data_IF_906999997886
#
_entry.id   IF_906999997886
#
_cell.length_a   1.000
_cell.length_b   1.000
_cell.length_c   1.000
_cell.angle_alpha   90.00
_cell.angle_beta   90.00
_cell.angle_gamma   90.00
#
_symmetry.space_group_name_H-M   'P 1'
#
loop_
_entity.id
_entity.type
_entity.pdbx_description
1 polymer ?
#
# COMPACT_ATOMS: atom_id res chain seq x y z
N UNK A 1 -16.03 -29.39 -9.74
CA UNK A 1 -15.55 -29.21 -10.77
C UNK A 1 -14.16 -27.95 -10.46
N UNK A 2 -13.31 -28.31 -10.95
CA UNK A 2 -12.38 -27.00 -11.09
C UNK A 2 -12.15 -25.98 -12.11
N UNK A 3 -13.30 -25.21 -12.33
CA UNK A 3 -12.89 -24.05 -13.44
C UNK A 3 -11.06 -24.14 -13.78
N UNK A 4 -10.66 -24.66 -14.78
CA UNK A 4 -9.73 -23.86 -15.23
C UNK A 4 -9.33 -22.39 -15.30
N UNK A 5 -8.57 -21.50 -14.38
CA UNK A 5 -8.68 -20.28 -14.89
C UNK A 5 -8.06 -20.04 -15.56
N UNK A 6 -8.33 -19.33 -16.79
CA UNK A 6 -7.85 -18.85 -18.03
C UNK A 6 -6.44 -18.05 -17.29
N UNK A 7 -5.35 -17.94 -18.21
CA UNK A 7 -4.16 -16.89 -18.04
C UNK A 7 -4.78 -15.55 -17.73
N UNK A 8 -5.80 -15.06 -18.64
CA UNK A 8 -6.55 -13.98 -19.13
C UNK A 8 -6.81 -13.30 -17.39
N UNK A 9 -8.01 -14.39 -17.33
CA UNK A 9 -8.59 -14.38 -15.39
C UNK A 9 -7.69 -13.77 -14.68
N UNK A 10 -6.77 -15.10 -14.55
CA UNK A 10 -5.66 -14.52 -13.21
C UNK A 10 -4.95 -13.44 -13.62
N UNK A 11 -4.27 -13.16 -14.96
CA UNK A 11 -3.83 -11.53 -15.13
C UNK A 11 -5.13 -10.26 -14.96
N UNK A 12 -6.01 -10.61 -14.74
CA UNK A 12 -6.88 -9.11 -14.96
C UNK A 12 -7.28 -9.70 -13.04
N UNK A 13 -7.02 -10.15 -12.29
CA UNK A 13 -7.53 -10.35 -11.02
C UNK A 13 -6.24 -10.28 -10.04
N UNK A 14 -4.78 -10.63 -10.77
CA UNK A 14 -3.49 -9.63 -9.69
C UNK A 14 -3.25 -8.20 -10.58
N UNK A 15 -4.00 -7.90 -11.30
CA UNK A 15 -3.90 -6.35 -11.62
C UNK A 15 -4.83 -5.70 -10.55
N UNK A 16 -6.39 -6.35 -10.32
CA UNK A 16 -6.96 -5.97 -10.03
C UNK A 16 -6.38 -6.04 -7.96
N UNK A 17 -6.09 -6.76 -7.57
CA UNK A 17 -5.12 -7.06 -6.28
C UNK A 17 -4.13 -6.15 -6.38
N UNK A 18 -3.36 -5.86 -6.85
CA UNK A 18 -2.53 -4.96 -7.20
C UNK A 18 -2.80 -3.54 -6.86
N UNK A 19 -3.93 -3.17 -8.27
CA UNK A 19 -4.52 -1.83 -7.75
C UNK A 19 -5.27 -1.19 -6.73
N UNK A 20 -5.90 -2.00 -6.16
CA UNK A 20 -6.96 -2.07 -4.67
C UNK A 20 -5.68 -1.65 -4.22
N UNK A 21 -4.30 -2.59 -3.39
CA UNK A 21 -3.43 -2.17 -2.59
C UNK A 21 -2.67 -1.41 -3.15
N UNK A 22 -2.23 -0.50 -3.95
CA UNK A 22 -1.84 0.88 -4.35
C UNK A 22 -3.20 2.04 -4.04
N UNK A 23 -4.22 1.96 -3.93
CA UNK A 23 -5.22 2.90 -3.97
C UNK A 23 -5.45 2.96 -2.43
N UNK A 24 -5.47 1.34 -1.50
CA UNK A 24 -5.00 1.73 -0.34
C UNK A 24 -4.15 2.44 0.03
N UNK A 25 -2.91 2.12 -0.06
CA UNK A 25 -1.97 3.04 0.24
C UNK A 25 -1.87 4.52 -0.15
N UNK A 26 -2.52 4.98 -1.24
CA UNK A 26 -2.74 6.20 -1.66
C UNK A 26 -3.79 6.56 -0.61
N UNK A 27 -4.78 6.04 -0.27
CA UNK A 27 -5.90 6.56 0.58
C UNK A 27 -4.76 6.77 2.03
N UNK A 28 -4.69 5.84 2.74
CA UNK A 28 -3.18 5.93 4.00
C UNK A 28 -2.58 6.91 3.83
N UNK A 29 -1.56 7.14 2.58
CA UNK A 29 -0.76 8.37 2.31
C UNK A 29 -1.62 9.81 2.14
N UNK A 30 -2.87 10.04 1.95
CA UNK A 30 -3.53 11.55 1.78
C UNK A 30 -4.24 11.13 3.21
N UNK A 31 -4.48 10.24 4.11
CA UNK A 31 -5.13 10.61 5.89
C UNK A 31 -3.33 11.17 6.32
N UNK A 32 -2.37 10.39 6.13
CA UNK A 32 -1.18 10.70 6.31
C UNK A 32 -0.51 12.43 6.37
N UNK A 33 -0.74 12.75 5.06
CA UNK A 33 -0.36 14.07 4.73
C UNK A 33 -0.94 15.03 5.71
N UNK A 34 -2.09 14.53 5.42
CA UNK A 34 -3.74 15.77 6.04
C UNK A 34 -3.49 15.55 7.51
N UNK A 35 -2.95 14.74 8.35
CA UNK A 35 -3.22 14.66 9.63
C UNK A 35 -1.76 15.01 9.99
N UNK A 36 -0.48 15.15 9.55
CA UNK A 36 0.67 15.70 9.54
C UNK A 36 0.91 17.42 9.19
N UNK A 37 0.20 17.36 8.02
CA UNK A 37 0.13 19.00 7.68
C UNK A 37 -0.85 19.81 8.08
N UNK A 38 -1.58 19.66 8.55
CA UNK A 38 -3.15 20.26 8.73
C UNK A 38 -3.51 20.31 10.07
N UNK A 39 -2.83 18.83 10.92
CA UNK A 39 -3.58 19.02 12.39
C UNK A 39 -2.18 19.22 12.91
N UNK A 40 -0.89 18.79 12.78
CA UNK A 40 0.66 18.38 13.59
C UNK A 40 0.48 17.52 14.26
N UNK A 41 -0.12 16.34 13.19
CA UNK A 41 -0.32 15.43 14.44
C UNK A 41 0.69 14.16 14.16
N UNK A 42 0.96 13.00 14.96
CA UNK A 42 2.10 12.01 15.03
C UNK A 42 1.05 11.00 14.54
N UNK A 43 1.69 10.37 12.99
CA UNK A 43 0.69 9.71 12.18
C UNK A 43 2.04 8.05 12.11
N UNK A 44 1.59 7.06 12.53
CA UNK A 44 2.35 5.67 12.23
C UNK A 44 1.24 4.80 11.90
N UNK A 45 2.11 3.55 10.99
CA UNK A 45 1.65 2.89 10.89
C UNK A 45 2.05 1.24 11.81
N UNK A 46 0.72 0.55 12.64
CA UNK A 46 0.88 -0.17 13.20
C UNK A 46 1.26 -1.52 13.38
N UNK A 47 2.23 -1.88 12.14
CA UNK A 47 2.91 -2.74 11.91
C UNK A 47 4.53 -2.81 12.62
N UNK A 48 4.83 -2.13 12.85
CA UNK A 48 5.64 -1.20 13.60
C UNK A 48 6.25 -1.99 15.09
N UNK A 49 4.66 -1.87 15.77
CA UNK A 49 4.36 -2.21 17.35
C UNK A 49 4.47 -3.55 17.53
N UNK A 50 4.20 -4.64 16.50
CA UNK A 50 4.52 -5.97 16.97
C UNK A 50 6.14 -6.38 16.76
N UNK A 51 7.30 -5.38 16.00
CA UNK A 51 8.24 -5.45 16.28
C UNK A 51 8.70 -5.26 17.82
N UNK A 52 8.71 -3.92 17.90
CA UNK A 52 8.89 -3.35 19.30
C UNK A 52 8.49 -4.08 20.02
N UNK A 53 7.23 -4.56 20.52
CA UNK A 53 6.81 -5.60 21.61
C UNK A 53 7.13 -7.12 21.59
N UNK A 54 7.62 -7.27 20.23
CA UNK A 54 8.14 -9.31 20.15
C UNK A 54 9.62 -8.84 20.58
N UNK A 55 10.45 -8.00 20.77
CA UNK A 55 11.86 -7.59 21.20
C UNK A 55 11.64 -8.09 22.49
N UNK A 56 10.78 -6.75 23.40
CA UNK A 56 10.12 -7.26 25.07
C UNK A 56 9.77 -8.60 25.10
N UNK A 57 8.85 -9.14 24.47
CA UNK A 57 8.04 -10.66 24.83
C UNK A 57 7.71 -11.45 23.57
N UNK A 58 9.42 -12.19 23.30
CA UNK A 58 9.35 -13.24 22.29
C UNK A 58 8.00 -13.51 22.03
N UNK A 59 7.42 -14.17 22.75
CA UNK A 59 5.92 -14.67 22.56
C UNK A 59 4.78 -14.17 22.11
N UNK A 60 4.94 -12.63 21.97
CA UNK A 60 3.52 -11.94 21.75
C UNK A 60 3.30 -11.55 20.25
N UNK A 61 1.91 -12.17 20.42
CA UNK A 61 1.16 -12.68 19.54
C UNK A 61 -0.24 -11.54 18.79
N UNK A 62 0.22 -10.20 19.92
CA UNK A 62 -0.84 -8.99 19.53
C UNK A 62 -1.32 -8.45 18.25
N UNK A 63 -2.25 -8.58 17.59
CA UNK A 63 -2.49 -7.66 16.24
C UNK A 63 -2.90 -6.59 17.18
N UNK A 64 -1.96 -5.48 16.44
CA UNK A 64 -2.12 -4.47 16.23
C UNK A 64 -3.13 -3.21 15.18
N UNK A 65 -3.62 -2.45 14.90
CA UNK A 65 -4.36 -1.60 14.33
C UNK A 65 -3.18 -1.30 12.97
N UNK A 66 -4.01 -1.24 11.88
CA UNK A 66 -2.90 -0.43 10.80
C UNK A 66 -2.29 0.75 11.02
N UNK A 67 -3.59 1.60 11.67
CA UNK A 67 -3.19 3.10 11.62
C UNK A 67 -3.54 3.41 12.73
N UNK A 68 -1.87 4.33 13.36
CA UNK A 68 -2.67 4.91 14.44
C UNK A 68 -2.32 6.41 14.42
N UNK A 69 -2.90 7.44 15.04
CA UNK A 69 -2.77 8.49 14.87
C UNK A 69 -3.12 9.09 16.14
N UNK A 70 -2.20 9.81 16.77
CA UNK A 70 -1.98 10.76 17.93
C UNK A 70 -2.06 12.03 18.18
N UNK A 71 -3.40 12.84 18.19
CA UNK A 71 -3.39 14.45 17.88
C UNK A 71 -3.17 15.11 19.23
N UNK A 72 -3.22 16.15 19.27
CA UNK A 72 -3.76 16.73 20.60
C UNK A 72 -4.57 16.82 21.55
N UNK A 73 -5.74 16.29 21.01
CA UNK A 73 -6.84 16.33 21.90
C UNK A 73 -7.78 14.74 21.80
N UNK A 74 -7.21 13.69 21.05
CA UNK A 74 -7.44 12.09 21.24
C UNK A 74 -6.46 11.67 20.17
N UNK A 75 -6.73 10.31 20.24
CA UNK A 75 -6.01 9.14 19.52
C UNK A 75 -7.00 8.71 18.56
N UNK A 76 -6.30 8.02 17.64
CA UNK A 76 -7.52 7.36 16.11
C UNK A 76 -6.64 5.86 16.39
N UNK A 77 -7.69 4.68 16.35
CA UNK A 77 -6.98 3.42 16.03
C UNK A 77 -7.71 3.01 14.72
N UNK A 78 -7.07 2.65 13.68
CA UNK A 78 -7.53 2.59 12.41
C UNK A 78 -7.26 0.96 11.97
N UNK A 79 -8.61 0.48 11.20
CA UNK A 79 -8.08 -0.91 9.96
C UNK A 79 -8.52 -0.57 8.84
N UNK A 80 -7.76 -0.57 7.47
CA UNK A 80 -7.24 -0.58 6.53
C UNK A 80 -7.48 -1.94 5.52
N UNK A 81 -8.44 -2.00 4.69
CA UNK A 81 -8.74 -2.77 3.71
C UNK A 81 -8.99 -2.20 2.35
N UNK A 82 -8.23 -3.20 1.89
CA UNK A 82 -7.88 -3.02 0.48
C UNK A 82 -9.06 -3.42 -0.71
N UNK A 83 -10.13 -4.36 -0.22
CA UNK A 83 -11.17 -4.67 -0.68
C UNK A 83 -12.22 -5.39 0.28
N UNK A 84 -13.35 -5.56 0.33
CA UNK A 84 -14.23 -6.02 0.62
C UNK A 84 -14.88 -7.16 -0.04
N UNK A 85 -14.42 -8.55 0.58
CA UNK A 85 -15.27 -10.05 -0.13
C UNK A 85 -17.14 -9.69 -0.97
N UNK A 86 -17.04 -10.30 -1.89
CA UNK A 86 -18.13 -9.93 -2.58
C UNK A 86 -19.00 -10.77 -2.27
N UNK A 87 -20.29 -10.36 -1.90
CA UNK A 87 -21.64 -11.20 -0.32
C UNK A 87 -21.88 -12.11 -1.44
N UNK A 88 -21.86 -11.94 -3.07
CA UNK A 88 -22.69 -13.12 -4.15
C UNK A 88 -21.81 -14.33 -3.88
N UNK A 89 -20.04 -14.25 -3.36
CA UNK A 89 -19.65 -15.74 -3.10
C UNK A 89 -20.28 -16.50 -1.97
N UNK A 90 -21.23 -15.97 -1.01
CA UNK A 90 -21.48 -16.67 -0.07
C UNK A 90 -22.93 -17.34 -0.13
N UNK A 91 -22.80 -18.37 0.38
CA UNK A 91 -24.35 -19.17 0.15
C UNK A 91 -25.01 -18.23 0.67
N UNK A 92 -25.41 -17.69 2.12
CA UNK A 92 -26.29 -16.55 2.24
C UNK A 92 -25.38 -14.95 2.73
N UNK A 93 -26.44 -14.14 2.97
CA UNK A 93 -26.01 -13.02 3.67
C UNK A 93 -25.91 -13.04 5.10
N UNK A 94 -26.01 -13.97 5.63
CA UNK A 94 -26.32 -14.55 7.30
C UNK A 94 -24.71 -15.03 7.35
N UNK A 95 -24.52 -15.88 6.55
CA UNK A 95 -22.59 -16.14 6.59
C UNK A 95 -22.00 -15.77 6.15
N UNK A 96 -22.13 -14.49 4.83
CA UNK A 96 -21.34 -13.04 4.82
C UNK A 96 -21.54 -12.29 5.81
N UNK A 97 -22.23 -11.77 6.48
CA UNK A 97 -22.31 -11.12 7.61
C UNK A 97 -21.23 -11.54 9.08
N UNK A 98 -22.05 -13.12 9.33
CA UNK A 98 -21.03 -13.71 10.66
C UNK A 98 -19.05 -14.11 10.13
N UNK A 99 -19.24 -14.57 8.95
CA UNK A 99 -17.96 -14.90 8.30
C UNK A 99 -16.81 -13.74 8.32
N UNK A 100 -17.05 -12.08 7.78
CA UNK A 100 -16.51 -11.56 7.04
C UNK A 100 -16.52 -10.36 7.98
N UNK A 101 -17.69 -9.80 8.17
CA UNK A 101 -17.77 -8.76 9.02
C UNK A 101 -17.67 -9.23 10.61
N UNK A 102 -18.37 -10.01 10.91
CA UNK A 102 -18.43 -9.99 12.36
C UNK A 102 -17.23 -11.16 12.60
N UNK A 103 -16.60 -11.78 12.09
CA UNK A 103 -15.38 -12.92 12.84
C UNK A 103 -13.79 -12.21 12.40
N UNK A 104 -14.07 -11.37 10.86
CA UNK A 104 -12.93 -10.42 10.48
C UNK A 104 -12.77 -9.16 10.77
N UNK A 105 -13.51 -8.17 10.42
CA UNK A 105 -13.36 -6.78 10.14
C UNK A 105 -13.78 -6.43 11.86
N UNK A 106 -14.87 -6.80 12.43
CA UNK A 106 -15.60 -6.23 13.34
C UNK A 106 -14.81 -6.68 14.33
N UNK A 107 -14.61 -8.33 14.44
CA UNK A 107 -13.82 -8.88 15.49
C UNK A 107 -12.72 -7.91 15.99
N UNK A 108 -11.69 -7.48 15.18
CA UNK A 108 -10.53 -6.83 14.85
C UNK A 108 -10.44 -5.58 15.26
N UNK A 109 -11.46 -5.00 14.87
CA UNK A 109 -11.73 -3.47 15.38
C UNK A 109 -12.24 -3.87 17.01
N UNK A 110 -12.97 -4.17 17.62
CA UNK A 110 -13.32 -4.66 18.83
C UNK A 110 -12.05 -4.95 19.68
N UNK A 111 -10.89 -5.20 19.24
CA UNK A 111 -9.67 -5.87 20.00
C UNK A 111 -9.13 -4.44 20.15
N UNK A 112 -9.33 -3.31 19.31
CA UNK A 112 -8.49 -2.04 20.10
C UNK A 112 -9.88 -0.91 20.31
N UNK A 113 -11.08 -1.29 20.74
CA UNK A 113 -12.17 -0.78 21.12
C UNK A 113 -11.85 -0.57 22.46
N UNK A 114 -11.50 -1.80 22.83
CA UNK A 114 -11.18 -1.88 24.45
C UNK A 114 -10.01 -1.79 24.55
N UNK A 115 -9.60 -1.18 25.72
CA UNK A 115 -8.68 -0.30 26.12
C UNK A 115 -6.73 -0.96 25.53
N UNK A 116 -6.35 -0.46 24.59
CA UNK A 116 -5.45 -0.89 23.95
C UNK A 116 -4.25 -0.63 24.47
N UNK A 117 -4.10 -1.78 25.48
CA UNK A 117 -3.35 -1.89 27.05
C UNK A 117 -1.78 -1.61 26.20
N UNK A 118 -1.10 -1.97 25.25
CA UNK A 118 0.04 -1.98 24.58
C UNK A 118 0.47 -1.34 24.18
N UNK A 119 -0.13 0.03 24.45
CA UNK A 119 -0.04 1.23 23.98
C UNK A 119 -0.19 2.37 25.17
N UNK A 120 -1.17 2.28 26.06
CA UNK A 120 -1.67 3.00 27.15
C UNK A 120 -2.21 4.16 26.23
N UNK A 121 -3.02 3.97 25.24
CA UNK A 121 -3.62 4.55 24.57
C UNK A 121 -5.24 4.50 25.14
N UNK A 122 -5.63 4.95 25.85
CA UNK A 122 -6.96 4.75 26.48
C UNK A 122 -8.11 5.36 26.29
N UNK A 123 -8.08 7.14 25.90
CA UNK A 123 -9.11 8.00 25.22
C UNK A 123 -8.77 7.95 23.57
N UNK A 124 -9.64 7.33 22.60
CA UNK A 124 -9.01 6.76 21.04
C UNK A 124 -10.66 6.71 20.53
N UNK A 125 -10.76 7.21 19.21
CA UNK A 125 -12.05 6.62 18.43
C UNK A 125 -11.34 5.30 17.65
N UNK A 126 -12.16 4.56 17.53
CA UNK A 126 -11.81 3.72 16.16
C UNK A 126 -12.39 4.12 14.73
N UNK A 127 -11.63 3.80 13.65
CA UNK A 127 -12.38 3.61 12.67
C UNK A 127 -12.00 2.91 11.45
N UNK A 128 -12.34 2.72 10.46
CA UNK A 128 -12.25 1.55 9.27
C UNK A 128 -12.54 2.21 8.08
N UNK A 129 -11.73 1.76 7.49
CA UNK A 129 -10.73 2.95 6.00
C UNK A 129 -11.21 1.59 4.84
N UNK A 130 -12.27 1.53 3.78
CA UNK A 130 -12.28 0.24 3.40
C UNK A 130 -12.71 1.39 1.77
N UNK A 131 -12.46 0.15 0.64
CA UNK A 131 -12.67 1.24 -0.65
C UNK A 131 -14.40 1.56 -1.15
N UNK A 132 -14.80 2.62 -1.37
CA UNK A 132 -15.96 2.65 -2.25
C UNK A 132 -16.57 1.94 -2.82
N UNK A 133 -15.39 1.14 -3.75
CA UNK A 133 -16.16 0.30 -5.10
C UNK A 133 -16.63 -1.50 -4.48
N UNK A 134 -17.35 -0.80 -3.97
CA UNK A 134 -18.36 -2.34 -3.81
C UNK A 134 -19.74 -2.12 -2.88
N UNK A 135 -20.70 -1.20 -3.70
CA UNK A 135 -21.93 -0.97 -3.07
C UNK A 135 -22.32 -1.83 -1.61
N UNK A 136 -23.07 -3.36 -2.69
CA UNK A 136 -23.76 -4.25 -1.97
C UNK A 136 -22.71 -4.53 -0.48
N UNK A 137 -21.40 -4.72 -0.14
CA UNK A 137 -20.94 -5.59 1.04
C UNK A 137 -21.04 -4.49 1.81
N UNK A 138 -20.57 -2.96 1.11
CA UNK A 138 -20.70 -1.35 1.80
C UNK A 138 -21.92 -1.66 2.55
N UNK A 139 -23.41 -1.62 1.84
CA UNK A 139 -24.67 -1.63 2.05
C UNK A 139 -24.95 -2.94 3.13
N UNK A 140 -24.62 -3.63 3.26
CA UNK A 140 -24.55 -4.80 4.07
C UNK A 140 -23.98 -4.26 5.53
N UNK A 141 -22.75 -3.97 5.47
CA UNK A 141 -21.80 -3.45 6.64
C UNK A 141 -22.66 -2.25 7.42
N UNK A 142 -22.66 -1.27 6.61
CA UNK A 142 -23.71 -0.38 7.02
C UNK A 142 -25.22 -0.78 7.82
N UNK A 143 -25.99 -1.06 6.91
CA UNK A 143 -27.46 -0.77 6.79
C UNK A 143 -27.66 -2.29 7.62
N UNK A 144 -27.48 -3.52 7.33
CA UNK A 144 -27.79 -4.48 8.03
C UNK A 144 -26.56 -4.73 9.50
N UNK A 145 -25.39 -4.32 9.42
CA UNK A 145 -25.01 -4.96 10.47
C UNK A 145 -24.40 -3.66 11.58
N UNK A 146 -24.22 -2.37 10.94
CA UNK A 146 -23.60 -1.39 11.82
C UNK A 146 -25.15 -0.27 12.91
N UNK A 147 -25.90 -0.44 11.97
CA UNK A 147 -27.67 0.53 11.81
C UNK A 147 -28.21 -0.28 13.10
N UNK A 148 -27.57 -1.83 13.14
CA UNK A 148 -28.47 -2.62 14.26
C UNK A 148 -28.67 -2.09 15.77
N UNK A 149 -27.19 -1.87 16.18
CA UNK A 149 -26.76 -2.27 17.30
C UNK A 149 -25.80 -0.93 18.33
N UNK A 150 -25.31 -0.71 18.61
CA UNK A 150 -23.89 -0.13 19.41
C UNK A 150 -22.89 -1.37 19.93
N UNK A 151 -22.20 -1.14 18.93
CA UNK A 151 -20.53 -1.96 18.82
C UNK A 151 -19.61 -1.70 19.24
N UNK A 152 -19.68 -0.54 19.63
CA UNK A 152 -18.11 0.33 20.50
C UNK A 152 -18.69 0.97 21.32
N UNK A 153 -17.92 0.91 22.25
CA UNK A 153 -17.28 1.67 23.37
C UNK A 153 -16.97 3.17 23.53
N UNK A 154 -15.86 3.24 22.31
CA UNK A 154 -15.66 4.49 22.15
C UNK A 154 -16.56 4.52 20.72
N UNK A 155 -15.98 5.92 20.05
CA UNK A 155 -16.81 6.71 18.93
C UNK A 155 -15.83 5.94 17.71
N UNK A 156 -17.10 5.35 17.31
CA UNK A 156 -16.82 4.25 15.54
C UNK A 156 -17.25 5.25 14.43
N UNK A 157 -15.77 5.48 13.51
CA UNK A 157 -16.46 5.94 12.31
C UNK A 157 -15.94 5.15 10.82
N UNK A 158 -16.57 4.91 10.22
CA UNK A 158 -16.84 4.79 8.68
C UNK A 158 -15.80 5.57 7.66
N UNK A 159 -14.91 5.07 7.14
CA UNK A 159 -14.40 5.84 6.23
C UNK A 159 -14.12 5.04 4.85
N UNK A 160 -14.37 5.79 3.73
CA UNK A 160 -14.39 5.59 2.27
C UNK A 160 -13.27 5.75 1.51
N UNK A 161 -12.66 5.30 0.65
CA UNK A 161 -11.28 6.08 -0.52
C UNK A 161 -12.11 5.77 -1.91
N UNK A 162 -12.17 5.96 -2.68
CA UNK A 162 -11.95 6.17 -4.52
C UNK A 162 -10.99 7.13 -4.79
N UNK A 163 -10.73 6.65 -5.78
CA UNK A 163 -10.21 7.97 -6.78
C UNK A 163 -11.32 7.99 -7.97
N UNK A 164 -11.05 9.14 -8.46
CA UNK A 164 -11.99 9.79 -9.29
C UNK A 164 -11.41 11.27 -9.82
N UNK A 165 -11.94 11.43 -11.33
CA UNK A 165 -10.70 12.28 -12.09
C UNK A 165 -11.74 14.11 -11.62
N UNK A 166 -10.14 14.46 -11.08
CA UNK A 166 -11.06 16.34 -11.54
C UNK A 166 -9.91 16.90 -12.30
N UNK A 167 -10.74 17.80 -13.15
CA UNK A 167 -10.15 18.47 -13.74
C UNK A 167 -8.93 18.06 -14.28
N UNK A 168 -9.15 16.88 -15.16
CA UNK A 168 -8.00 16.02 -15.95
C UNK A 168 -7.63 15.34 -14.85
N UNK A 169 -6.93 15.59 -13.61
CA UNK A 169 -5.52 14.84 -12.69
C UNK A 169 -6.66 13.54 -11.92
N UNK A 170 -5.81 12.90 -11.57
CA UNK A 170 -6.54 11.57 -10.54
C UNK A 170 -6.23 12.19 -9.16
N UNK A 171 -7.50 11.99 -8.54
CA UNK A 171 -7.61 12.53 -7.27
C UNK A 171 -7.85 11.02 -6.40
N UNK A 172 -7.32 10.84 -5.27
CA UNK A 172 -7.30 9.73 -3.89
C UNK A 172 -8.50 10.55 -3.19
N UNK A 173 -9.54 9.99 -2.98
CA UNK A 173 -10.42 10.85 -1.88
C UNK A 173 -11.10 10.13 -0.86
N UNK A 174 -10.88 10.39 0.37
CA UNK A 174 -11.10 10.15 1.56
C UNK A 174 -12.15 10.66 2.02
N UNK A 175 -13.31 10.00 2.50
CA UNK A 175 -14.76 10.79 3.13
C UNK A 175 -15.51 9.74 4.09
N UNK A 176 -15.88 10.38 5.23
CA UNK A 176 -16.79 9.38 5.92
C UNK A 176 -18.39 9.14 5.34
N UNK A 177 -18.81 8.08 5.88
CA UNK A 177 -19.87 7.18 5.12
C UNK A 177 -20.29 7.26 5.84
N UNK A 178 -20.33 6.45 7.33
CA UNK A 178 -21.37 6.16 8.44
C UNK A 178 -20.06 6.93 9.93
N UNK A 179 -20.96 6.97 11.05
CA UNK A 179 -20.29 6.99 12.58
C UNK A 179 -20.47 8.62 12.85
N UNK A 180 -19.50 8.74 13.47
CA UNK A 180 -18.99 10.08 14.37
C UNK A 180 -17.71 9.75 14.86
N UNK A 181 -17.04 11.16 14.67
CA UNK A 181 -15.79 11.03 15.57
C UNK A 181 -15.66 12.30 16.75
N UNK A 182 -15.08 12.12 17.46
CA UNK A 182 -15.19 13.15 18.78
C UNK A 182 -14.22 14.66 18.32
N UNK A 183 -13.40 14.17 17.62
CA UNK A 183 -13.19 15.37 17.15
C UNK A 183 -13.95 16.38 15.71
N UNK A 184 -14.79 17.34 16.52
CA UNK A 184 -15.55 17.83 15.49
C UNK A 184 -15.07 18.28 14.27
N UNK A 185 -13.94 19.09 14.24
CA UNK A 185 -13.43 19.99 13.01
C UNK A 185 -13.00 18.44 11.83
N UNK A 186 -12.23 17.47 12.59
CA UNK A 186 -12.07 16.49 11.50
C UNK A 186 -13.49 16.04 11.37
N UNK A 187 -14.10 15.59 11.71
CA UNK A 187 -15.71 14.74 11.74
C UNK A 187 -16.20 16.25 10.18
N UNK A 188 -16.23 17.42 10.03
CA UNK A 188 -16.44 18.08 9.31
C UNK A 188 -15.48 18.45 7.74
N UNK A 189 -14.60 18.20 8.10
CA UNK A 189 -13.28 17.69 7.08
C UNK A 189 -13.27 16.54 6.55
N UNK A 190 -13.93 15.56 7.28
CA UNK A 190 -13.67 14.05 6.33
C UNK A 190 -15.27 13.67 5.96
N UNK A 191 -16.47 14.68 6.48
CA UNK A 191 -17.56 14.71 5.40
C UNK A 191 -17.84 15.45 4.42
N UNK A 192 -16.73 16.51 4.31
CA UNK A 192 -16.32 17.60 3.18
C UNK A 192 -15.68 16.17 1.76
N UNK A 193 -14.81 15.00 2.78
CA UNK A 193 -13.42 14.59 2.10
C UNK A 193 -12.40 15.27 2.08
N UNK A 194 -11.35 14.41 2.46
CA UNK A 194 -9.97 14.54 2.44
C UNK A 194 -9.22 14.62 0.75
N UNK A 195 -9.00 15.20 0.12
CA UNK A 195 -8.54 15.02 -1.52
C UNK A 195 -7.14 15.43 -1.99
N UNK A 196 -6.46 14.62 -2.06
CA UNK A 196 -4.94 14.72 -3.00
C UNK A 196 -4.90 14.24 -4.00
N UNK A 197 -4.04 15.26 -4.84
CA UNK A 197 -3.62 14.12 -6.62
C UNK A 197 -3.05 13.45 -6.29
N UNK A 198 -2.90 12.12 -6.98
CA UNK A 198 -1.99 10.94 -6.90
C UNK A 198 -0.36 11.01 -7.28
N UNK A 199 -0.22 12.17 -7.80
CA UNK A 199 1.10 12.61 -8.52
C UNK A 199 1.90 13.23 -6.95
N UNK A 200 1.10 13.77 -6.15
CA UNK A 200 1.86 14.20 -5.05
C UNK A 200 2.35 12.94 -3.59
N UNK A 201 1.46 12.12 -3.97
CA UNK A 201 1.72 10.73 -3.23
C UNK A 201 2.60 9.77 -3.82
N UNK A 202 2.82 9.11 -5.22
CA UNK A 202 3.75 8.73 -5.67
C UNK A 202 5.01 8.05 -5.20
N UNK A 203 5.48 9.32 -4.92
CA UNK A 203 7.11 9.05 -4.43
C UNK A 203 7.38 8.92 -3.00
N UNK A 204 6.05 8.80 -2.48
CA UNK A 204 6.00 7.94 -0.68
C UNK A 204 5.35 6.15 -1.18
N UNK A 205 4.35 5.99 -2.29
CA UNK A 205 4.24 4.81 -2.01
C UNK A 205 4.88 3.67 -1.77
N UNK A 206 6.15 3.67 -2.20
CA UNK A 206 7.42 2.58 -2.04
C UNK A 206 8.09 2.35 -0.76
N UNK A 207 7.82 3.63 0.38
CA UNK A 207 8.40 3.82 1.19
C UNK A 207 7.43 3.30 2.84
N UNK A 208 6.09 2.92 2.78
CA UNK A 208 5.34 2.77 3.35
C UNK A 208 4.46 1.41 3.12
N UNK A 209 4.18 0.44 4.05
CA UNK A 209 3.46 -0.78 3.46
C UNK A 209 2.65 -1.01 4.91
N UNK A 210 1.28 -1.23 4.69
CA UNK A 210 0.34 -1.65 5.78
C UNK A 210 0.26 -3.41 5.47
N UNK A 211 0.48 -4.02 6.67
CA UNK A 211 0.41 -5.26 7.12
C UNK A 211 -1.20 -5.59 6.88
N UNK A 212 -1.42 -7.10 6.24
CA UNK A 212 -2.69 -7.85 5.99
C UNK A 212 -2.76 -9.13 7.25
N UNK A 213 -3.85 -9.00 7.94
CA UNK A 213 -4.01 -9.84 9.02
C UNK A 213 -4.10 -11.16 8.68
N UNK A 214 -4.18 -11.92 8.06
CA UNK A 214 -3.74 -13.38 7.99
C UNK A 214 -2.19 -13.85 7.73
N UNK A 215 -1.47 -13.00 7.59
CA UNK A 215 -0.06 -13.25 7.88
C UNK A 215 1.19 -12.39 8.55
N UNK A 216 1.01 -12.09 9.07
CA UNK A 216 2.09 -10.73 9.50
C UNK A 216 3.31 -10.90 8.78
N UNK A 217 2.88 -11.05 7.46
CA UNK A 217 4.22 -10.68 6.29
C UNK A 217 4.32 -9.48 5.24
N UNK A 218 4.67 -9.86 4.65
CA UNK A 218 4.63 -8.65 3.11
C UNK A 218 3.99 -8.78 2.40
N UNK A 219 2.98 -7.98 1.55
CA UNK A 219 1.91 -8.55 1.22
C UNK A 219 3.01 -8.49 -0.47
N UNK A 220 2.25 -9.46 -0.91
CA UNK A 220 3.20 -9.77 -2.43
C UNK A 220 2.87 -8.55 -3.44
N UNK A 221 1.93 -8.01 -3.61
CA UNK A 221 1.33 -6.89 -4.24
C UNK A 221 2.08 -5.50 -3.97
N UNK A 222 2.57 -5.09 -2.81
CA UNK A 222 3.50 -4.10 -1.88
C UNK A 222 4.93 -4.89 -2.63
N UNK A 223 4.92 -5.73 -2.63
CA UNK A 223 6.35 -6.54 -3.14
C UNK A 223 6.42 -6.00 -4.62
N UNK A 224 5.42 -6.17 -5.27
CA UNK A 224 5.20 -6.11 -6.62
C UNK A 224 5.57 -4.54 -7.16
N UNK A 225 4.86 -3.87 -6.77
CA UNK A 225 4.11 -2.58 -6.61
C UNK A 225 5.66 -1.95 -6.67
N UNK A 226 6.56 -2.05 -5.41
CA UNK A 226 8.23 -1.49 -5.14
C UNK A 226 8.95 -1.85 -6.22
N UNK A 227 8.65 -3.23 -6.74
CA UNK A 227 9.64 -4.26 -7.91
C UNK A 227 9.07 -2.85 -9.04
N UNK A 228 8.30 -2.85 -9.63
CA UNK A 228 7.21 -1.89 -10.81
C UNK A 228 7.88 -0.37 -10.57
N UNK A 229 7.99 0.34 -9.81
CA UNK A 229 7.44 1.69 -9.44
C UNK A 229 8.89 2.42 -8.82
N UNK A 230 9.77 1.24 -9.04
CA UNK A 230 11.43 1.75 -8.05
C UNK A 230 12.38 0.99 -8.19
N UNK A 231 12.72 -0.07 -7.93
CA UNK A 231 13.79 -0.78 -8.30
C UNK A 231 13.78 -1.82 -9.78
N UNK A 232 13.19 -1.51 -10.76
CA UNK A 232 12.99 -1.76 -11.90
C UNK A 232 13.98 -0.92 -12.82
N UNK A 233 13.05 0.24 -12.89
CA UNK A 233 13.87 1.51 -12.70
C UNK A 233 15.39 1.87 -12.73
N UNK A 234 15.51 1.78 -11.23
CA UNK A 234 16.77 1.74 -10.58
C UNK A 234 17.80 0.80 -11.17
N UNK A 235 17.18 -0.31 -11.53
CA UNK A 235 18.48 -1.19 -11.91
C UNK A 235 18.71 -0.81 -13.74
N UNK A 236 18.02 -0.09 -14.23
CA UNK A 236 18.12 0.33 -15.72
C UNK A 236 18.71 1.57 -15.65
N UNK A 237 18.52 2.14 -14.56
CA UNK A 237 19.31 3.32 -14.42
C UNK A 237 20.66 3.15 -13.70
N UNK A 238 20.91 2.00 -12.84
CA UNK A 238 22.11 2.23 -12.85
C UNK A 238 23.76 1.78 -13.58
N UNK A 239 23.28 1.83 -14.53
CA UNK A 239 24.19 1.69 -15.49
C UNK A 239 25.07 2.97 -15.89
N UNK A 240 26.32 3.52 -16.38
CA UNK A 240 26.86 4.37 -17.20
C UNK A 240 26.39 4.93 -18.23
N UNK A 241 25.96 6.23 -18.79
CA UNK A 241 25.48 7.04 -19.64
C UNK A 241 25.49 5.70 -20.94
N UNK A 242 26.61 5.87 -21.00
CA UNK A 242 27.35 4.44 -22.26
C UNK A 242 26.54 3.70 -22.54
N UNK A 243 26.34 3.07 -21.37
CA UNK A 243 25.62 1.44 -21.07
C UNK A 243 24.76 1.44 -21.41
N UNK A 244 23.92 2.56 -20.85
CA UNK A 244 22.06 2.68 -21.29
C UNK A 244 21.87 3.20 -22.71
N UNK A 245 22.66 3.86 -23.66
CA UNK A 245 22.98 3.94 -24.76
C UNK A 245 23.60 2.74 -25.50
N UNK A 246 24.21 1.87 -25.24
CA UNK A 246 24.62 0.81 -25.71
C UNK A 246 23.69 -0.32 -25.77
N UNK A 247 22.94 -0.26 -24.60
CA UNK A 247 21.73 -1.28 -24.55
C UNK A 247 20.47 -0.85 -25.33
N UNK A 248 20.27 0.48 -25.24
CA UNK A 248 19.53 1.14 -26.40
C UNK A 248 19.82 0.91 -27.75
N UNK A 249 20.86 0.82 -28.18
CA UNK A 249 21.50 0.70 -29.47
C UNK A 249 21.12 -0.42 -30.33
N UNK A 250 21.34 -1.35 -28.88
CA UNK A 250 20.98 -2.86 -29.05
C UNK A 250 19.69 -3.21 -29.00
N UNK A 251 18.96 -2.56 -28.87
CA UNK A 251 17.27 -2.76 -28.30
C UNK A 251 17.43 -4.02 -27.27
N UNK A 252 18.10 -3.95 -26.45
CA UNK A 252 18.34 -5.13 -25.55
C UNK A 252 17.39 -4.61 -24.30
N UNK A 253 16.29 -5.55 -24.24
CA UNK A 253 14.99 -5.08 -23.37
C UNK A 253 14.97 -6.25 -22.36
N UNK A 254 16.07 -6.92 -21.87
CA UNK A 254 15.85 -7.21 -20.62
C UNK A 254 17.47 -7.45 -19.69
N UNK A 255 17.17 -7.53 -18.73
CA UNK A 255 18.15 -7.87 -17.81
C UNK A 255 18.26 -9.12 -16.72
N UNK A 256 19.30 -9.16 -16.27
CA UNK A 256 19.15 -10.15 -15.03
C UNK A 256 19.66 -9.66 -13.89
N UNK A 257 18.69 -10.10 -12.85
CA UNK A 257 18.63 -9.78 -11.11
C UNK A 257 18.72 -11.26 -10.55
N UNK A 258 19.64 -11.21 -9.71
CA UNK A 258 19.62 -12.34 -8.72
C UNK A 258 19.04 -12.28 -7.16
N UNK A 259 18.51 -12.80 -6.66
CA UNK A 259 17.66 -12.98 -5.51
C UNK A 259 18.64 -12.01 -4.48
N UNK A 260 19.70 -12.59 -3.98
CA UNK A 260 20.26 -11.83 -2.52
C UNK A 260 20.72 -9.94 -3.46
N UNK A 261 20.56 -9.95 -4.57
CA UNK A 261 21.18 -8.09 -5.23
C UNK A 261 19.64 -7.47 -4.83
N UNK A 262 17.99 -8.50 -5.41
CA UNK A 262 16.76 -7.73 -5.12
C UNK A 262 16.45 -7.36 -3.69
N UNK A 263 16.66 -8.50 -3.09
CA UNK A 263 16.73 -7.87 -1.22
C UNK A 263 17.40 -7.09 -0.69
N UNK A 264 18.67 -6.79 -1.32
CA UNK A 264 19.24 -5.71 -1.09
C UNK A 264 18.79 -4.26 -1.43
N UNK A 265 18.35 -4.22 -2.79
CA UNK A 265 17.30 -3.43 -3.16
C UNK A 265 16.75 -3.21 -2.58
N UNK A 266 15.54 -4.04 -2.21
CA UNK A 266 14.05 -3.95 -1.61
C UNK A 266 14.49 -3.37 -0.06
N UNK A 267 15.57 -4.00 0.77
CA UNK A 267 16.46 -3.47 1.88
C UNK A 267 16.65 -2.20 1.97
N UNK A 268 17.03 -1.35 0.90
CA UNK A 268 17.93 0.12 0.92
C UNK A 268 16.62 0.77 0.67
N UNK A 269 15.35 0.65 -0.51
CA UNK A 269 14.96 1.86 -0.70
C UNK A 269 13.95 2.09 0.59
N UNK A 270 13.84 1.28 1.70
CA UNK A 270 13.30 0.96 2.72
C UNK A 270 13.63 1.62 4.70
N UNK A 271 13.16 2.67 4.77
CA UNK A 271 13.15 3.50 5.62
C UNK A 271 11.85 3.09 6.36
N UNK A 272 12.41 2.18 7.75
CA UNK A 272 11.38 2.22 8.79
C UNK A 272 11.43 3.49 9.41
N UNK A 273 9.96 4.62 8.87
CA UNK A 273 9.87 5.16 10.57
C UNK A 273 9.33 5.38 11.82
N UNK A 274 10.51 5.58 12.82
CA UNK A 274 10.39 5.07 13.99
C UNK A 274 9.37 5.57 14.93
N UNK A 275 8.73 4.84 15.78
CA UNK A 275 7.74 5.46 16.61
C UNK A 275 8.50 5.76 17.91
N UNK A 276 8.06 7.18 18.47
CA UNK A 276 9.10 7.92 19.36
C UNK A 276 8.66 7.53 21.07
N UNK A 277 8.32 5.96 20.56
CA UNK A 277 8.83 5.98 22.70
C UNK A 277 9.54 4.51 22.90
N UNK A 278 10.41 4.00 21.70
CA UNK A 278 11.62 3.38 22.08
C UNK A 278 12.51 4.04 22.21
N UNK A 279 13.04 4.38 23.03
CA UNK A 279 14.23 5.40 23.30
C UNK A 279 15.66 3.69 23.62
N UNK A 280 15.00 2.92 23.06
CA UNK A 280 15.90 1.62 23.02
C UNK A 280 15.64 0.65 21.60
N UNK A 281 16.99 1.44 21.19
CA UNK A 281 17.66 0.66 19.60
C UNK A 281 17.97 1.46 18.15
N UNK A 282 19.34 1.18 18.31
CA UNK A 282 20.17 1.23 17.03
C UNK A 282 19.62 0.67 16.40
N UNK A 283 19.63 1.16 14.83
CA UNK A 283 19.92 0.75 13.75
C UNK A 283 20.47 -0.94 13.58
N UNK A 284 19.43 -1.60 12.56
CA UNK A 284 19.98 -3.23 12.11
C UNK A 284 19.33 -4.47 12.43
N UNK A 285 17.87 -4.15 12.47
CA UNK A 285 17.27 -5.33 11.57
C UNK A 285 16.84 -5.43 10.53
N UNK A 286 18.18 -5.19 9.30
CA UNK A 286 18.03 -4.58 8.03
C UNK A 286 17.24 -5.73 6.70
N UNK A 287 16.17 -6.94 7.70
CA UNK A 287 15.60 -7.56 6.48
C UNK A 287 13.98 -7.45 6.73
N UNK A 288 13.39 -7.00 6.59
CA UNK A 288 12.07 -6.67 6.47
C UNK A 288 11.37 -7.51 5.38
N UNK A 289 11.88 -7.50 4.01
CA UNK A 289 11.78 -8.55 3.39
C UNK A 289 11.76 -10.36 3.68
N UNK A 290 11.19 -11.12 3.53
CA UNK A 290 11.32 -12.85 3.32
C UNK A 290 11.25 -12.85 2.03
N UNK A 291 12.33 -13.74 1.82
CA UNK A 291 12.89 -14.66 0.71
C UNK A 291 11.28 -15.22 -0.23
N UNK A 292 10.60 -15.70 0.57
CA UNK A 292 9.23 -16.75 -0.02
C UNK A 292 8.34 -15.57 -0.29
N UNK A 293 8.06 -14.19 0.73
CA UNK A 293 7.26 -13.55 -0.36
C UNK A 293 7.75 -12.46 -1.89
N UNK A 294 8.99 -12.49 -2.15
CA UNK A 294 10.03 -12.43 -2.93
C UNK A 294 9.51 -13.02 -3.81
N UNK A 295 10.16 -14.16 -3.40
CA UNK A 295 10.04 -15.07 -4.74
C UNK A 295 8.37 -15.32 -5.58
N UNK A 296 7.31 -15.30 -4.44
CA UNK A 296 6.10 -15.23 -5.06
C UNK A 296 5.96 -13.89 -5.59
N UNK A 297 6.13 -12.76 -5.66
CA UNK A 297 6.28 -11.79 -6.33
C UNK A 297 6.92 -12.70 -7.76
N UNK A 298 8.40 -12.99 -7.95
CA UNK A 298 8.86 -12.93 -9.03
C UNK A 298 7.82 -14.21 -9.56
N UNK A 299 7.95 -15.13 -9.17
CA UNK A 299 6.72 -16.41 -9.93
C UNK A 299 5.50 -15.84 -10.59
N UNK A 300 4.58 -14.88 -10.09
CA UNK A 300 4.14 -13.66 -10.90
C UNK A 300 4.85 -13.07 -11.91
N UNK A 301 5.59 -12.46 -11.53
CA UNK A 301 6.21 -11.91 -13.19
C UNK A 301 7.16 -13.05 -14.65
N UNK A 302 7.26 -13.78 -13.86
CA UNK A 302 7.32 -15.14 -14.77
C UNK A 302 6.31 -15.66 -15.60
N UNK A 303 4.86 -15.49 -14.42
CA UNK A 303 3.81 -16.41 -14.64
C UNK A 303 2.82 -15.34 -16.22
N UNK A 304 3.35 -14.06 -15.83
CA UNK A 304 2.75 -13.19 -16.65
C UNK A 304 3.51 -12.68 -17.94
N UNK A 305 4.85 -13.24 -18.19
CA UNK A 305 5.54 -13.36 -19.41
C UNK A 305 6.30 -12.34 -18.69
N UNK A 306 6.60 -11.38 -17.90
CA UNK A 306 7.64 -10.38 -17.48
C UNK A 306 9.12 -10.42 -16.82
N UNK A 307 8.70 -12.15 -16.30
CA UNK A 307 10.45 -12.51 -16.11
C UNK A 307 10.40 -13.88 -16.28
N UNK A 308 11.60 -15.07 -16.50
CA UNK A 308 12.06 -15.96 -16.97
C UNK A 308 13.29 -16.12 -15.66
N UNK A 309 12.75 -17.75 -14.79
CA UNK A 309 13.50 -18.09 -13.73
C UNK A 309 15.15 -18.80 -15.09
N UNK A 310 16.34 -18.23 -14.39
CA UNK A 310 17.33 -18.68 -14.88
C UNK A 310 18.06 -19.42 -14.04
N UNK A 311 18.58 -20.81 -14.56
CA UNK A 311 19.18 -21.66 -13.43
C UNK A 311 19.74 -21.27 -12.26
N UNK A 312 20.14 -21.96 -11.12
CA UNK A 312 20.24 -22.32 -10.01
C UNK A 312 21.96 -22.43 -10.00
N UNK A 313 22.59 -20.89 -10.04
CA UNK A 313 23.93 -21.06 -9.93
C UNK A 313 24.63 -20.76 -8.35
N UNK A 314 25.01 -21.89 -7.89
CA UNK A 314 25.69 -21.60 -6.20
C UNK A 314 24.81 -21.66 -5.09
N UNK A 315 22.83 -22.18 -5.55
CA UNK A 315 22.15 -22.23 -5.03
C UNK A 315 21.14 -20.31 -4.51
N UNK A 316 21.90 -19.62 -5.54
CA UNK A 316 21.19 -18.40 -5.63
C UNK A 316 20.40 -18.78 -6.92
N UNK A 317 18.68 -17.83 -6.34
CA UNK A 317 18.04 -17.72 -7.63
C UNK A 317 18.38 -16.45 -8.65
N UNK A 318 17.99 -16.61 -9.86
CA UNK A 318 18.08 -15.56 -10.59
C UNK A 318 17.07 -15.18 -11.85
N UNK A 319 16.59 -14.18 -11.90
CA UNK A 319 15.92 -14.15 -13.58
C UNK A 319 15.91 -13.06 -14.12
N UNK A 320 15.95 -13.25 -15.36
CA UNK A 320 15.45 -12.49 -16.90
C UNK A 320 14.10 -11.59 -16.46
N UNK A 321 14.52 -10.87 -16.36
CA UNK A 321 13.44 -9.51 -16.52
C UNK A 321 13.07 -8.45 -18.09
N UNK A 322 12.05 -9.31 -18.48
CA UNK A 322 11.52 -8.51 -19.62
C UNK A 322 11.16 -6.68 -19.38
N UNK A 323 11.60 -6.00 -20.24
CA UNK A 323 10.87 -5.00 -20.45
C UNK A 323 10.06 -4.02 -21.66
N UNK A 324 9.48 -3.62 -21.74
CA UNK A 324 9.19 -2.76 -23.19
C UNK A 324 10.80 -2.37 -24.02
N UNK A 325 10.72 -2.03 -25.00
CA UNK A 325 11.93 -1.37 -25.42
C UNK A 325 11.59 -0.20 -24.84
N UNK A 326 13.06 0.32 -24.59
CA UNK A 326 13.00 2.11 -24.06
C UNK A 326 12.27 2.90 -25.50
N UNK A 327 11.33 4.22 -25.34
CA UNK A 327 11.49 4.78 -26.67
C UNK A 327 12.88 5.46 -26.99
N UNK A 328 12.42 5.99 -28.60
CA UNK A 328 13.74 6.50 -29.49
C UNK A 328 14.09 7.55 -29.14
N UNK A 329 15.67 8.17 -29.17
CA UNK A 329 16.62 8.64 -28.91
C UNK A 329 16.62 10.40 -28.41
N UNK A 330 15.13 10.80 -29.23
CA UNK A 330 15.42 11.97 -28.90
C UNK A 330 14.29 11.96 -27.38
N UNK A 331 13.47 11.42 -27.41
CA UNK A 331 12.59 11.02 -26.06
C UNK A 331 13.43 10.74 -24.59
N UNK A 332 14.91 10.18 -24.95
CA UNK A 332 15.71 9.50 -24.06
C UNK A 332 16.52 10.92 -23.48
N UNK A 333 16.81 11.94 -24.32
CA UNK A 333 17.57 12.82 -23.88
C UNK A 333 16.98 13.98 -23.13
N UNK A 334 15.50 13.89 -23.10
CA UNK A 334 14.41 14.02 -22.59
C UNK A 334 14.14 13.71 -20.78
N UNK A 335 14.59 12.23 -20.93
CA UNK A 335 14.62 11.65 -19.79
C UNK A 335 15.89 11.87 -18.79
N UNK A 336 17.12 11.82 -19.67
CA UNK A 336 18.80 11.76 -18.95
C UNK A 336 19.16 13.22 -18.64
N UNK A 337 18.50 14.51 -19.49
CA UNK A 337 18.52 15.90 -19.48
C UNK A 337 17.82 15.85 -18.04
N UNK A 338 16.39 15.97 -17.87
CA UNK A 338 16.11 16.63 -16.96
C UNK A 338 16.68 15.49 -15.46
N UNK A 339 16.80 14.22 -15.49
CA UNK A 339 17.60 13.42 -14.28
C UNK A 339 18.85 14.54 -13.36
N UNK A 340 19.66 15.54 -14.46
CA UNK A 340 20.71 16.25 -13.71
C UNK A 340 20.31 17.40 -13.54
N UNK A 341 19.49 18.37 -14.22
CA UNK A 341 18.73 19.59 -13.97
C UNK A 341 18.30 19.51 -13.04
N UNK A 342 17.41 18.34 -12.74
CA UNK A 342 16.16 18.74 -11.58
C UNK A 342 16.46 18.27 -10.49
N UNK A 343 17.56 18.11 -10.02
CA UNK A 343 18.13 17.96 -8.95
C UNK A 343 18.42 19.68 -8.39
N UNK A 344 18.69 20.58 -8.69
CA UNK A 344 19.47 22.00 -8.27
C UNK A 344 18.07 23.08 -8.64
N UNK A 345 16.96 22.84 -9.83
CA UNK A 345 15.72 23.39 -9.65
C UNK A 345 14.98 23.02 -9.87
N UNK A 346 14.21 22.72 -8.63
CA UNK A 346 12.09 21.90 -8.38
C UNK A 346 11.67 23.49 -7.67
N UNK A 347 11.42 24.07 -8.64
CA UNK A 347 9.71 24.73 -8.34
C UNK A 347 9.08 24.45 -9.85
N UNK A 348 8.00 23.75 -9.78
CA UNK A 348 7.06 23.43 -10.48
C UNK A 348 6.94 22.45 -11.78
N UNK A 349 6.61 21.50 -11.99
CA UNK A 349 6.01 20.63 -13.30
C UNK A 349 4.60 20.60 -13.19
N UNK A 350 4.22 21.24 -14.13
CA UNK A 350 2.79 20.81 -14.13
C UNK A 350 2.24 20.18 -14.58
N UNK A 351 0.95 19.34 -14.94
CA UNK A 351 -0.13 18.14 -15.20
C UNK A 351 -0.09 17.56 -16.56
N UNK A 352 1.16 17.64 -17.33
CA UNK A 352 1.49 17.49 -18.79
C UNK A 352 2.14 16.34 -18.59
N UNK A 353 2.87 15.48 -17.83
CA UNK A 353 3.76 14.35 -17.41
C UNK A 353 2.96 13.47 -17.54
N UNK A 354 1.99 13.22 -17.09
CA UNK A 354 0.89 12.32 -16.66
C UNK A 354 0.20 11.80 -17.58
N UNK A 355 -0.47 12.55 -18.49
CA UNK A 355 -1.35 12.14 -19.68
C UNK A 355 -0.37 11.67 -20.68
N UNK A 356 1.11 11.74 -20.97
CA UNK A 356 1.68 11.17 -21.78
C UNK A 356 1.92 9.84 -21.37
N UNK A 357 2.08 9.15 -19.76
CA UNK A 357 1.87 7.88 -19.78
C UNK A 357 0.82 7.02 -20.03
N UNK A 358 -0.49 7.93 -19.72
CA UNK A 358 -1.51 7.32 -20.33
C UNK A 358 -2.06 6.88 -21.76
N UNK A 359 -1.14 7.88 -22.23
CA UNK A 359 -0.80 7.80 -24.06
C UNK A 359 -0.23 6.47 -24.24
N UNK A 360 0.89 5.50 -23.61
CA UNK A 360 1.64 4.55 -23.40
C UNK A 360 1.47 3.15 -23.62
N UNK A 361 0.52 3.55 -22.89
CA UNK A 361 -0.44 1.95 -22.39
C UNK A 361 -1.39 1.57 -23.13
N UNK A 362 -2.07 2.02 -24.03
CA UNK A 362 -2.71 1.60 -25.53
C UNK A 362 -1.87 1.29 -26.27
#
# INVERSE_FOLDING_TARGET
MSEQITKEKYMADKRADINNYENLLKAVLALKKYFEEEKNAQFYFGGHLINSQKKENPNYKGDTPDIIVETSSKSLLGEAKKSLPDPSTFVSKEQYIKSVIENKIMAQLKKYDADFENLKIKDHDVFLLVPEHNNDALGILKFDYLDKDKHFQNKFFLLVYNIGLLANTKSIMVKLDYGECSDSLLLDKLKRAIRYNEGDLAKELAKFKIFEENENSTPVEYILTILWTSIIPEILKANDKEQILERYAKKENKFTVKLSSLMDYLNKLYTLPTYPKSDIMHHNDRNQFKTKPVKDAMKILIKVGLATELQKENSDVSWEIHHKPLPEKDEMNYFIGKSYETLNERKEIDATGIEKLDKFMK
#
